data_IF_342464589638
#
_entry.id   IF_342464589638
#
_cell.length_a   1.000
_cell.length_b   1.000
_cell.length_c   1.000
_cell.angle_alpha   90.00
_cell.angle_beta   90.00
_cell.angle_gamma   90.00
#
_symmetry.space_group_name_H-M   'P 1'
#
loop_
_entity.id
_entity.type
_entity.pdbx_description
1 polymer ?
#
# COMPACT_ATOMS: atom_id res chain seq x y z
N UNK A 1 5.32 -17.34 -1.98
CA UNK A 1 3.10 -17.33 -1.39
C UNK A 1 2.97 -16.58 -3.09
N UNK A 2 1.53 -17.22 -3.10
CA UNK A 2 1.44 -16.19 -4.27
C UNK A 2 0.42 -14.73 -4.13
N UNK A 3 0.67 -13.79 -4.78
CA UNK A 3 0.17 -12.34 -4.70
C UNK A 3 -1.40 -12.60 -3.76
N UNK A 4 -2.00 -12.86 -4.48
CA UNK A 4 -3.15 -13.39 -4.44
C UNK A 4 -3.88 -13.52 -3.35
N UNK A 5 -2.71 -14.52 -2.49
CA UNK A 5 -2.75 -14.84 -0.98
C UNK A 5 -2.66 -14.31 -0.41
N UNK A 6 -1.54 -13.37 -0.37
CA UNK A 6 -1.23 -12.21 0.60
C UNK A 6 -2.36 -10.91 1.06
N UNK A 7 -3.10 -10.65 -0.57
CA UNK A 7 -3.96 -9.67 -0.70
C UNK A 7 -5.28 -10.31 0.28
N UNK A 8 -5.33 -11.23 0.11
CA UNK A 8 -6.85 -11.92 0.62
C UNK A 8 -6.57 -11.83 2.55
N UNK A 9 -5.14 -12.03 2.65
CA UNK A 9 -4.88 -12.18 4.04
C UNK A 9 -4.59 -10.66 4.30
N UNK A 10 -4.71 -9.89 3.82
CA UNK A 10 -4.50 -8.40 4.49
C UNK A 10 -5.62 -7.93 4.36
N UNK A 11 -6.71 -8.36 4.18
CA UNK A 11 -8.06 -8.06 4.17
C UNK A 11 -8.80 -7.51 2.96
N UNK A 12 -7.75 -7.59 1.80
CA UNK A 12 -8.84 -7.02 0.43
C UNK A 12 -9.72 -7.29 -0.14
N UNK A 13 -10.71 -6.52 -0.75
CA UNK A 13 -12.09 -7.46 -1.11
C UNK A 13 -11.79 -7.05 -2.70
N UNK A 14 -11.22 -6.37 -3.24
CA UNK A 14 -11.11 -6.55 -4.64
C UNK A 14 -9.44 -7.34 -4.91
N UNK A 15 -9.11 -7.99 -5.45
CA UNK A 15 -7.93 -8.54 -5.79
C UNK A 15 -7.25 -8.26 -7.35
N UNK A 16 -8.24 -7.82 -8.15
CA UNK A 16 -8.18 -7.50 -9.47
C UNK A 16 -7.42 -5.86 -9.55
N UNK A 17 -8.14 -5.03 -8.69
CA UNK A 17 -8.31 -3.89 -8.94
C UNK A 17 -6.46 -3.38 -7.84
N UNK A 18 -6.70 -4.03 -7.01
CA UNK A 18 -5.77 -3.99 -6.08
C UNK A 18 -4.27 -4.72 -6.67
N UNK A 19 -4.63 -5.72 -7.28
CA UNK A 19 -2.88 -6.37 -7.98
C UNK A 19 -2.86 -5.35 -9.21
N UNK A 20 -3.53 -4.41 -9.71
CA UNK A 20 -3.80 -3.64 -10.58
C UNK A 20 -2.99 -2.14 -9.87
N UNK A 21 -3.59 -2.27 -9.02
CA UNK A 21 -2.71 -1.08 -7.89
C UNK A 21 -1.04 -0.99 -7.42
N UNK A 22 -1.35 -2.35 -7.17
CA UNK A 22 0.45 -3.14 -6.90
C UNK A 22 1.18 -3.39 -7.76
N UNK A 23 0.55 -3.70 -9.02
CA UNK A 23 1.78 -3.26 -10.17
C UNK A 23 2.26 -2.09 -11.09
N UNK A 24 1.35 -0.74 -9.95
CA UNK A 24 1.89 0.24 -10.78
C UNK A 24 3.15 0.87 -10.04
N UNK A 25 3.66 1.90 -11.25
CA UNK A 25 5.09 1.90 -11.38
C UNK A 25 5.26 2.80 -10.17
N UNK A 26 4.29 3.72 -9.19
CA UNK A 26 4.52 4.61 -8.41
C UNK A 26 5.08 3.96 -7.30
N UNK A 27 4.66 2.26 -7.33
CA UNK A 27 4.79 1.37 -5.84
C UNK A 27 6.06 0.96 -6.45
N UNK A 28 7.04 1.00 -7.56
CA UNK A 28 8.30 0.03 -7.48
C UNK A 28 9.36 0.37 -6.97
N UNK A 29 9.91 -0.78 -6.05
CA UNK A 29 10.98 -0.62 -5.30
C UNK A 29 10.48 0.00 -3.95
N UNK A 30 8.95 -0.29 -3.37
CA UNK A 30 8.58 -0.29 -2.28
C UNK A 30 8.72 -1.64 -1.29
N UNK A 31 9.35 -1.94 -0.34
CA UNK A 31 9.15 -3.28 0.55
C UNK A 31 7.34 -3.92 0.32
N UNK A 32 7.15 -4.63 -0.49
CA UNK A 32 5.51 -5.25 -0.58
C UNK A 32 5.48 -5.51 1.10
N UNK A 33 6.11 -5.89 2.09
CA UNK A 33 5.51 -6.49 3.26
C UNK A 33 5.69 -5.71 4.38
N UNK A 34 6.14 -3.89 4.39
CA UNK A 34 6.29 -2.86 5.12
C UNK A 34 4.98 -2.22 3.90
N UNK A 35 4.50 -2.11 3.26
CA UNK A 35 3.40 -1.68 2.63
C UNK A 35 2.46 -2.25 3.12
N UNK A 36 2.30 -4.07 3.03
CA UNK A 36 1.43 -5.05 3.63
C UNK A 36 0.75 -4.43 5.27
N UNK A 37 1.75 -4.27 5.78
CA UNK A 37 1.91 -4.16 7.69
C UNK A 37 1.21 -2.50 7.61
N UNK A 38 1.64 -1.66 6.66
CA UNK A 38 0.91 -0.66 6.90
C UNK A 38 -0.65 -0.71 6.34
N UNK A 39 -0.96 -0.95 5.40
CA UNK A 39 -1.95 -1.18 4.69
C UNK A 39 -3.61 -2.03 6.01
N UNK A 40 -2.69 -3.10 5.93
CA UNK A 40 -3.23 -3.50 7.59
C UNK A 40 -3.87 -2.56 8.87
N UNK A 41 -3.23 -1.32 9.01
CA UNK A 41 -3.60 -0.67 9.92
C UNK A 41 -4.82 0.44 9.56
N UNK A 42 -4.94 0.52 8.38
CA UNK A 42 -6.17 1.19 7.97
C UNK A 42 -7.56 0.57 7.71
N UNK A 43 -8.24 1.23 7.79
CA UNK A 43 -10.13 0.85 7.65
C UNK A 43 -10.32 0.03 6.34
N UNK A 44 -10.09 0.41 5.34
CA UNK A 44 -9.83 -0.47 4.33
C UNK A 44 -8.67 -0.60 3.23
N UNK A 45 -7.97 -1.66 3.52
CA UNK A 45 -6.78 -1.58 2.75
C UNK A 45 -7.09 -1.61 1.03
N UNK A 46 -7.98 -2.03 0.30
CA UNK A 46 -8.16 -1.49 -0.85
C UNK A 46 -8.32 -0.02 -1.44
N UNK A 47 -8.92 0.78 -0.20
CA UNK A 47 -8.74 2.31 0.09
C UNK A 47 -7.22 2.81 0.01
N UNK A 48 -7.24 2.74 0.85
CA UNK A 48 -5.48 3.00 1.47
C UNK A 48 -4.67 2.63 0.32
N UNK A 49 -4.80 1.57 -0.02
CA UNK A 49 -4.24 1.28 -1.63
C UNK A 49 -4.36 2.38 -2.62
N UNK A 50 -5.51 2.91 -3.13
CA UNK A 50 -5.45 3.59 -4.25
C UNK A 50 -4.85 4.91 -3.46
N UNK A 51 -5.54 5.48 -2.66
CA UNK A 51 -5.08 6.90 -2.08
C UNK A 51 -3.17 6.69 -1.69
N UNK A 52 -2.38 6.05 -1.58
CA UNK A 52 -1.47 5.78 -1.36
C UNK A 52 -0.71 5.89 -2.59
N UNK A 53 -1.32 5.17 -3.95
CA UNK A 53 -0.81 5.49 -5.40
C UNK A 53 -1.13 6.89 -5.58
N UNK A 54 -2.68 7.32 -5.38
CA UNK A 54 -2.76 8.78 -6.12
C UNK A 54 -1.73 9.48 -5.41
N UNK A 55 -1.50 9.71 -4.00
CA UNK A 55 -0.54 10.59 -3.47
C UNK A 55 1.09 10.47 -3.89
N UNK A 56 1.33 9.22 -4.53
CA UNK A 56 2.69 9.07 -4.87
C UNK A 56 3.20 9.19 -6.03
N UNK A 57 1.89 9.51 -7.01
CA UNK A 57 1.95 9.89 -8.24
C UNK A 57 1.91 11.18 -8.55
N UNK A 58 1.28 11.85 -7.60
CA UNK A 58 1.14 13.81 -7.09
C UNK A 58 2.54 14.43 -6.32
N UNK A 59 3.30 13.01 -5.51
CA UNK A 59 4.16 13.49 -4.88
C UNK A 59 5.06 12.35 -4.63
N UNK A 60 5.92 12.26 -5.75
CA UNK A 60 6.91 10.95 -5.46
C UNK A 60 7.95 10.81 -4.77
N UNK A 61 7.98 11.83 -3.92
CA UNK A 61 8.78 11.91 -2.90
C UNK A 61 8.38 11.02 -1.62
N UNK A 62 7.29 11.15 -1.60
CA UNK A 62 6.55 10.16 -0.37
C UNK A 62 6.73 8.32 -0.26
N UNK A 63 7.12 7.98 -2.23
CA UNK A 63 7.58 6.45 -1.92
C UNK A 63 8.66 6.41 -0.80
N UNK A 64 10.01 6.91 -0.58
CA UNK A 64 10.43 7.09 0.28
C UNK A 64 10.06 7.10 1.58
N UNK A 65 9.02 7.63 2.13
CA UNK A 65 8.33 7.61 3.73
C UNK A 65 7.52 6.08 3.21
N UNK A 66 6.56 6.19 2.30
CA UNK A 66 6.19 4.59 2.50
C UNK A 66 6.88 3.10 2.10
N UNK A 67 7.96 3.38 1.63
CA UNK A 67 8.54 2.42 2.30
C UNK A 67 9.82 2.55 3.31
N UNK A 68 9.84 3.60 4.52
CA UNK A 68 10.38 4.13 5.47
C UNK A 68 9.62 2.87 6.49
N UNK A 69 10.73 2.56 7.52
CA UNK A 69 10.24 1.74 8.62
C UNK A 69 8.34 2.23 9.07
N UNK A 70 7.67 1.23 9.91
CA UNK A 70 6.61 1.21 10.13
C UNK A 70 6.34 2.47 10.95
N UNK A 71 6.88 2.64 12.09
CA UNK A 71 7.07 4.34 13.12
C UNK A 71 6.94 5.04 12.15
N UNK A 72 8.17 5.64 11.07
CA UNK A 72 7.43 6.76 10.12
C UNK A 72 6.29 7.19 9.07
N UNK A 73 5.66 5.68 9.04
CA UNK A 73 4.66 5.71 8.34
C UNK A 73 3.52 5.19 8.40
N UNK A 74 2.79 4.60 9.79
CA UNK A 74 1.94 4.60 10.49
C UNK A 74 0.96 5.71 10.46
N UNK A 75 1.53 7.18 10.50
CA UNK A 75 0.34 8.49 10.72
C UNK A 75 -0.26 8.60 9.25
N UNK A 76 0.20 8.10 8.44
CA UNK A 76 0.08 8.27 6.75
C UNK A 76 -1.01 7.29 6.85
N UNK A 77 -0.58 5.82 7.02
CA UNK A 77 -2.07 4.96 6.65
C UNK A 77 -3.04 5.31 7.68
N UNK A 78 -2.78 5.74 8.88
CA UNK A 78 -3.93 5.78 9.98
C UNK A 78 -4.69 6.91 9.43
N UNK A 79 -4.43 7.74 8.74
CA UNK A 79 -5.46 8.97 8.08
C UNK A 79 -5.94 8.55 7.01
N UNK A 80 -5.67 7.52 6.00
CA UNK A 80 -6.45 6.54 5.00
C UNK A 80 -7.62 5.79 5.01
#
# INVERSE_FOLDING_TARGET
MSLARRLISAGFSDLDKSGRFLAAPELEGIDQDALFAGLQLAASPDTALQSLVRLIEKHPDLRTLAGAELDASEPLYRVL
#
